data_IF_665516538439
#
_entry.id   IF_665516538439
#
_cell.length_a   1.000
_cell.length_b   1.000
_cell.length_c   1.000
_cell.angle_alpha   90.00
_cell.angle_beta   90.00
_cell.angle_gamma   90.00
#
_symmetry.space_group_name_H-M   'P 1'
#
loop_
_entity.id
_entity.type
_entity.pdbx_description
1 polymer ?
#
# COMPACT_ATOMS: atom_id res chain seq x y z
N UNK A 1 -0.67 -9.26 18.40
CA UNK A 1 -1.16 -8.93 19.80
C UNK A 1 -0.56 -7.76 20.31
N UNK A 2 -1.34 -6.54 21.36
CA UNK A 2 -0.82 -5.69 20.98
C UNK A 2 0.97 -5.34 22.17
N UNK A 3 1.59 -4.50 22.16
CA UNK A 3 2.77 -4.83 22.71
C UNK A 3 2.57 -4.07 24.16
N UNK A 4 2.60 -5.02 25.14
CA UNK A 4 2.38 -4.67 26.78
C UNK A 4 3.51 -3.51 27.61
N UNK A 5 3.25 -2.30 26.38
CA UNK A 5 4.27 -1.36 27.06
C UNK A 5 3.37 -0.81 27.89
N UNK A 6 3.95 -0.81 29.45
CA UNK A 6 3.02 0.28 30.43
C UNK A 6 3.25 1.80 29.82
N UNK A 7 1.55 2.38 29.50
CA UNK A 7 1.33 3.81 29.43
C UNK A 7 1.67 4.52 30.72
N UNK A 8 2.86 5.60 30.20
CA UNK A 8 2.51 6.75 31.89
C UNK A 8 1.48 7.44 31.67
N UNK A 9 0.82 8.26 32.61
CA UNK A 9 -0.19 8.75 32.23
C UNK A 9 -0.07 10.13 31.78
N UNK A 10 1.12 10.70 32.46
CA UNK A 10 1.75 11.92 31.69
C UNK A 10 3.23 11.88 31.11
N UNK A 11 3.61 12.17 30.01
CA UNK A 11 4.61 12.53 29.32
C UNK A 11 5.33 14.25 29.48
N UNK A 12 6.64 14.41 30.34
CA UNK A 12 7.51 15.48 30.88
C UNK A 12 8.65 15.35 29.71
N UNK A 13 9.24 16.65 29.58
CA UNK A 13 10.37 16.43 29.24
C UNK A 13 11.94 15.79 29.87
N UNK A 14 11.71 15.58 31.10
CA UNK A 14 12.11 14.58 31.97
C UNK A 14 11.99 12.99 31.24
N UNK A 15 11.27 12.20 30.77
CA UNK A 15 10.69 11.34 30.05
C UNK A 15 11.77 10.93 28.98
N UNK A 16 12.38 12.22 28.64
CA UNK A 16 13.28 11.93 27.14
C UNK A 16 14.65 12.46 27.37
N UNK A 17 14.97 12.66 28.53
CA UNK A 17 16.75 13.25 29.18
C UNK A 17 17.77 12.20 29.10
N UNK A 18 17.37 10.83 28.63
CA UNK A 18 18.34 9.68 28.19
C UNK A 18 18.57 9.89 26.20
N UNK A 19 17.86 10.54 26.02
CA UNK A 19 17.77 10.62 24.45
C UNK A 19 18.76 11.47 23.42
N UNK A 20 19.85 10.67 22.95
CA UNK A 20 20.66 11.76 22.19
C UNK A 20 20.42 12.03 21.16
N UNK A 21 20.46 13.28 20.59
CA UNK A 21 19.94 13.74 19.40
C UNK A 21 20.73 12.93 17.91
N UNK A 22 22.14 13.26 18.02
CA UNK A 22 22.64 12.98 17.31
C UNK A 22 22.76 11.33 16.41
N UNK A 23 22.40 10.37 17.68
CA UNK A 23 22.18 9.04 17.63
C UNK A 23 21.09 8.24 17.69
N UNK A 24 20.02 8.72 18.08
CA UNK A 24 19.12 8.53 18.01
C UNK A 24 17.70 8.92 17.44
N UNK A 25 17.73 10.66 17.42
CA UNK A 25 16.87 11.48 16.41
C UNK A 25 17.03 11.52 15.27
N UNK A 26 18.61 12.34 14.93
CA UNK A 26 19.09 13.02 13.74
C UNK A 26 18.20 14.10 13.13
N UNK A 27 19.07 14.32 11.87
CA UNK A 27 17.99 14.91 10.76
C UNK A 27 16.99 14.55 10.13
N UNK A 28 16.19 14.64 9.20
CA UNK A 28 15.81 14.28 8.30
C UNK A 28 16.78 13.72 7.14
N UNK A 29 16.45 12.87 6.62
CA UNK A 29 17.85 12.66 5.56
C UNK A 29 18.87 11.87 5.77
N UNK A 30 18.97 12.06 6.96
CA UNK A 30 20.40 11.42 7.48
C UNK A 30 20.19 10.38 8.85
N UNK A 31 20.92 8.89 8.57
CA UNK A 31 20.84 8.19 9.19
C UNK A 31 20.81 8.97 11.30
N UNK A 32 19.61 8.33 11.94
CA UNK A 32 19.62 6.73 11.88
C UNK A 32 17.89 7.20 11.26
N UNK A 33 17.51 8.11 10.42
CA UNK A 33 16.44 8.52 9.65
C UNK A 33 15.16 8.51 10.61
N UNK A 34 14.82 8.60 11.75
CA UNK A 34 14.02 8.51 12.77
C UNK A 34 13.09 9.97 12.48
N UNK A 35 13.63 10.36 12.12
CA UNK A 35 12.62 11.94 11.73
C UNK A 35 12.24 11.85 9.97
N UNK A 36 12.54 10.42 9.07
CA UNK A 36 12.39 10.46 7.50
C UNK A 36 13.18 10.10 6.83
N UNK A 37 13.28 9.57 6.27
CA UNK A 37 14.14 9.27 5.03
C UNK A 37 14.84 10.21 3.76
N UNK A 38 13.97 11.33 3.79
CA UNK A 38 14.29 12.75 2.78
C UNK A 38 14.14 13.94 3.70
N UNK A 39 15.25 14.64 3.19
CA UNK A 39 15.86 16.01 3.80
C UNK A 39 14.16 16.78 4.18
N UNK A 40 13.71 16.86 2.98
CA UNK A 40 11.81 17.90 2.87
C UNK A 40 10.91 17.14 3.21
N UNK A 41 11.03 15.89 3.14
CA UNK A 41 9.92 15.07 3.32
C UNK A 41 8.49 15.41 2.16
N UNK A 42 8.08 15.37 3.30
CA UNK A 42 5.85 15.91 2.66
C UNK A 42 6.33 17.71 2.35
N UNK A 43 6.97 18.22 2.71
CA UNK A 43 7.41 19.30 2.32
C UNK A 43 8.13 19.92 0.76
N UNK A 44 8.72 18.89 0.05
CA UNK A 44 8.72 18.83 -1.05
C UNK A 44 8.18 17.42 -1.91
N UNK A 45 7.67 16.77 -1.46
CA UNK A 45 6.67 15.97 -2.15
C UNK A 45 5.86 15.12 -1.00
N UNK A 46 4.20 15.43 -1.17
CA UNK A 46 3.61 14.54 -0.69
C UNK A 46 3.45 12.77 -0.50
N UNK A 47 3.16 11.93 0.15
CA UNK A 47 2.78 11.14 0.10
C UNK A 47 1.64 10.38 -1.24
N UNK A 48 2.50 9.42 -1.76
CA UNK A 48 1.88 8.68 -2.99
C UNK A 48 0.42 8.29 -2.25
N UNK A 49 -1.08 9.21 -2.72
CA UNK A 49 -2.31 8.75 -2.52
C UNK A 49 -2.30 7.29 -3.43
N UNK A 50 -2.64 5.93 -3.31
CA UNK A 50 -2.54 4.95 -3.35
C UNK A 50 -3.81 4.04 -2.99
N UNK A 51 -4.68 4.04 -3.16
CA UNK A 51 -5.53 3.07 -3.23
C UNK A 51 -5.05 1.58 -3.62
N UNK A 52 -5.69 0.90 -2.63
CA UNK A 52 -5.74 -0.54 -3.55
C UNK A 52 -7.06 -0.99 -4.03
N UNK A 53 -7.44 -1.88 -5.18
CA UNK A 53 -8.08 -1.80 -5.84
C UNK A 53 -8.00 -2.87 -6.73
N UNK A 54 -9.10 -3.53 -6.78
CA UNK A 54 -9.56 -4.41 -7.72
C UNK A 54 -10.80 -5.49 -7.93
N UNK A 55 -11.74 -5.90 -8.36
CA UNK A 55 -12.52 -6.49 -8.61
C UNK A 55 -12.95 -7.32 -10.26
N UNK A 56 -13.46 -8.22 -10.32
CA UNK A 56 -14.22 -8.89 -11.52
C UNK A 56 -13.37 -8.79 -12.31
N UNK A 57 -13.73 -8.30 -13.85
CA UNK A 57 -12.81 -8.58 -14.65
C UNK A 57 -11.55 -7.00 -15.01
N UNK A 58 -10.44 -7.85 -16.11
CA UNK A 58 -9.35 -6.51 -16.07
C UNK A 58 -10.06 -5.59 -16.81
N UNK A 59 -10.83 -5.32 -17.29
CA UNK A 59 -11.45 -3.98 -17.38
C UNK A 59 -12.47 -3.41 -16.99
N UNK A 60 -12.95 -3.91 -15.83
CA UNK A 60 -13.67 -3.54 -14.69
C UNK A 60 -12.72 -2.48 -13.95
N UNK A 61 -11.76 -3.33 -13.10
CA UNK A 61 -10.74 -2.58 -12.64
C UNK A 61 -9.84 -1.51 -13.53
N UNK A 62 -9.76 -1.73 -14.81
CA UNK A 62 -9.48 -0.37 -16.38
C UNK A 62 -10.07 0.46 -15.91
N UNK A 63 -11.78 0.28 -15.59
CA UNK A 63 -12.80 1.76 -15.34
C UNK A 63 -12.37 2.46 -13.67
N UNK A 64 -12.31 1.30 -12.98
CA UNK A 64 -12.10 1.93 -11.53
C UNK A 64 -10.43 2.66 -11.51
N UNK A 65 -9.57 2.30 -12.20
CA UNK A 65 -8.49 2.41 -11.80
C UNK A 65 -8.45 4.23 -12.80
N UNK A 66 -9.07 4.42 -13.66
CA UNK A 66 -9.25 5.83 -15.05
C UNK A 66 -9.88 6.11 -13.52
N UNK A 67 -11.41 6.13 -13.16
CA UNK A 67 -11.53 6.68 -12.46
C UNK A 67 -11.19 7.30 -10.95
N UNK A 68 -10.34 6.96 -10.12
CA UNK A 68 -9.62 6.80 -9.25
C UNK A 68 -8.29 8.41 -9.59
N UNK A 69 -7.67 8.06 -10.76
CA UNK A 69 -6.89 8.56 -11.51
C UNK A 69 -7.66 9.79 -11.85
N UNK A 70 -8.51 10.23 -12.07
CA UNK A 70 -9.62 11.68 -12.26
C UNK A 70 -10.16 12.03 -10.83
N UNK A 71 -9.91 11.18 -9.76
CA UNK A 71 -10.37 11.56 -8.73
C UNK A 71 -8.67 11.94 -7.57
N UNK A 72 -7.74 11.79 -8.13
CA UNK A 72 -6.80 12.56 -7.58
C UNK A 72 -5.66 11.32 -6.59
N UNK A 73 -6.16 9.96 -7.38
CA UNK A 73 -5.50 9.19 -7.11
C UNK A 73 -3.70 9.19 -7.94
N UNK A 74 -2.59 9.26 -7.47
CA UNK A 74 -1.36 9.55 -7.67
C UNK A 74 -0.28 8.30 -8.14
N UNK A 75 -1.06 6.72 -7.65
CA UNK A 75 -0.43 5.37 -7.56
C UNK A 75 -1.48 4.48 -8.09
N UNK A 76 -1.10 3.45 -9.18
CA UNK A 76 -1.57 2.32 -8.74
C UNK A 76 -1.25 1.02 -7.65
N UNK A 77 -2.78 0.46 -7.77
CA UNK A 77 -2.57 -0.90 -6.70
C UNK A 77 -3.21 -1.66 -6.37
N UNK A 78 -2.63 -2.73 -7.72
CA UNK A 78 -3.65 -3.95 -7.81
C UNK A 78 -3.62 -4.86 -6.63
N UNK A 79 -5.44 -5.70 -6.56
CA UNK A 79 -5.83 -6.19 -5.78
C UNK A 79 -5.93 -7.21 -7.11
N UNK A 80 -5.60 -8.62 -6.85
CA UNK A 80 -5.98 -10.36 -7.62
C UNK A 80 -6.45 -11.18 -6.46
N UNK A 81 -7.41 -11.67 -7.76
CA UNK A 81 -8.42 -12.53 -7.15
C UNK A 81 -7.76 -13.77 -6.05
N UNK A 82 -8.95 -14.33 -6.01
CA UNK A 82 -7.90 -15.71 -5.10
C UNK A 82 -6.90 -16.64 -6.15
N UNK A 83 -8.12 -17.15 -6.93
CA UNK A 83 -7.51 -17.84 -8.82
C UNK A 83 -5.89 -17.40 -8.78
N UNK A 84 -6.13 -16.31 -9.21
CA UNK A 84 -4.61 -15.39 -9.56
C UNK A 84 -3.35 -15.53 -8.39
N UNK A 85 -3.91 -15.11 -7.69
CA UNK A 85 -2.66 -15.21 -6.57
C UNK A 85 -2.22 -16.94 -5.63
N UNK A 86 -3.38 -17.36 -6.06
CA UNK A 86 -2.91 -18.94 -5.83
C UNK A 86 -1.88 -19.56 -7.04
N UNK A 87 -2.30 -19.15 -8.05
CA UNK A 87 -1.68 -19.44 -9.47
C UNK A 87 -2.51 -20.77 -10.24
N UNK A 88 -3.57 -20.28 -10.35
CA UNK A 88 -4.76 -20.95 -11.08
C UNK A 88 -5.56 -20.04 -12.10
N UNK A 89 -5.65 -20.89 -12.98
CA UNK A 89 -6.08 -20.14 -14.52
C UNK A 89 -8.21 -20.37 -13.73
N UNK A 90 -8.63 -19.12 -14.59
CA UNK A 90 -10.20 -19.32 -13.78
C UNK A 90 -10.54 -20.26 -14.46
N UNK A 91 -10.46 -21.21 -15.07
CA UNK A 91 -11.23 -22.45 -15.53
C UNK A 91 -11.30 -23.44 -14.54
N UNK A 92 -9.61 -23.76 -13.99
CA UNK A 92 -9.61 -24.91 -12.85
C UNK A 92 -10.51 -24.87 -12.11
N UNK A 93 -11.19 -26.35 -11.34
CA UNK A 93 -12.00 -26.66 -10.97
C UNK A 93 -11.94 -26.16 -9.42
N UNK A 94 -10.61 -25.66 -8.99
CA UNK A 94 -10.95 -24.60 -7.51
C UNK A 94 -10.97 -23.29 -7.53
N UNK A 95 -10.92 -22.91 -8.54
CA UNK A 95 -10.83 -20.97 -8.74
C UNK A 95 -12.77 -21.05 -8.65
N UNK A 96 -13.54 -21.72 -8.58
CA UNK A 96 -15.08 -21.92 -8.80
C UNK A 96 -16.00 -21.10 -7.71
N UNK A 97 -16.10 -19.96 -8.08
CA UNK A 97 -16.95 -19.24 -6.90
C UNK A 97 -15.69 -17.87 -6.58
N UNK A 98 -14.62 -18.08 -6.94
CA UNK A 98 -13.59 -17.10 -6.20
C UNK A 98 -13.26 -16.28 -7.52
N UNK A 99 -13.15 -16.55 -8.58
CA UNK A 99 -12.82 -15.68 -9.77
C UNK A 99 -13.51 -14.30 -9.59
N UNK A 100 -12.56 -13.35 -9.89
CA UNK A 100 -12.97 -11.92 -9.80
C UNK A 100 -13.46 -11.44 -8.27
N UNK A 101 -13.19 -12.07 -7.31
CA UNK A 101 -13.82 -12.20 -6.58
C UNK A 101 -12.82 -11.79 -5.14
N UNK A 102 -13.03 -10.26 -4.55
CA UNK A 102 -12.30 -9.93 -3.59
C UNK A 102 -10.95 -9.23 -4.57
N UNK A 103 -10.16 -9.09 -6.03
CA UNK A 103 -9.81 -8.56 -6.83
C UNK A 103 -10.23 -9.12 -8.55
N UNK A 104 -9.08 -8.60 -8.45
CA UNK A 104 -9.19 -8.54 -10.43
C UNK A 104 -8.42 -10.03 -10.74
N UNK A 105 -9.19 -10.93 -12.06
CA UNK A 105 -9.30 -11.95 -12.53
C UNK A 105 -7.97 -11.93 -13.56
N UNK A 106 -6.80 -12.59 -13.66
CA UNK A 106 -5.90 -12.30 -14.17
C UNK A 106 -5.25 -14.07 -14.67
N UNK A 107 -5.65 -14.41 -15.85
CA UNK A 107 -5.11 -15.48 -16.36
C UNK A 107 -3.41 -15.45 -17.35
N UNK A 108 -3.67 -14.56 -17.89
CA UNK A 108 -3.04 -14.74 -19.47
C UNK A 108 -2.48 -12.88 -19.39
N UNK A 109 -1.41 -12.82 -20.60
CA UNK A 109 -0.58 -11.17 -20.87
C UNK A 109 -2.17 -10.77 -21.55
N UNK A 110 -3.15 -10.93 -22.12
CA UNK A 110 -4.45 -10.61 -22.16
C UNK A 110 -5.24 -9.47 -21.49
N UNK A 111 -5.27 -10.66 -20.13
CA UNK A 111 -6.53 -9.46 -19.44
C UNK A 111 -5.04 -7.93 -18.48
N UNK A 112 -4.14 -8.69 -18.77
CA UNK A 112 -2.69 -7.84 -17.97
C UNK A 112 -2.84 -6.06 -19.16
N UNK A 113 -3.07 -6.35 -20.26
CA UNK A 113 -3.05 -5.47 -21.58
C UNK A 113 -4.50 -5.01 -21.24
N UNK A 114 -5.09 -5.45 -21.32
CA UNK A 114 -6.74 -5.07 -21.03
C UNK A 114 -7.01 -4.01 -19.48
N UNK A 115 -6.34 -4.11 -18.32
CA UNK A 115 -6.17 -4.23 -17.20
C UNK A 115 -5.40 -2.66 -17.35
N UNK A 116 -4.80 -2.26 -18.18
CA UNK A 116 -3.74 -1.16 -18.04
C UNK A 116 -3.58 -0.51 -19.25
N UNK A 117 -4.75 -0.46 -20.09
CA UNK A 117 -5.24 0.30 -21.27
C UNK A 117 -5.88 1.49 -20.85
#
# INVERSE_FOLDING_TARGET
MPKNNPKKILCTPKNVRSLRYAKDLGNPGHFPFTRGIYPTMYTGKPWTMREFSGFGLAHDTNKRFHFLLGHGQTGLSVAFDLPTLMGYDSDHPKSVGEVGRGGVAIDSLEDMEELFH
#
